data_IF_267378563566
#
_entry.id   IF_267378563566
#
_cell.length_a   1.000
_cell.length_b   1.000
_cell.length_c   1.000
_cell.angle_alpha   90.00
_cell.angle_beta   90.00
_cell.angle_gamma   90.00
#
_symmetry.space_group_name_H-M   'P 1'
#
loop_
_entity.id
_entity.type
_entity.pdbx_description
1 polymer ?
#
# COMPACT_ATOMS: atom_id res chain seq x y z
N UNK A 1 -11.90 1.96 18.92
CA UNK A 1 -12.13 0.78 17.86
C UNK A 1 -11.60 -0.16 18.68
N UNK A 2 -12.09 -2.00 18.08
CA UNK A 2 -11.39 -2.73 18.22
C UNK A 2 -10.52 -3.12 18.46
N UNK A 3 -9.45 -3.88 19.37
CA UNK A 3 -7.94 -3.43 19.63
C UNK A 3 -7.61 -4.78 19.62
N UNK A 4 -7.30 -4.81 18.11
CA UNK A 4 -6.78 -6.28 17.28
C UNK A 4 -5.74 -5.66 16.65
N UNK A 5 -4.35 -6.68 16.45
CA UNK A 5 -2.93 -6.48 15.50
C UNK A 5 -3.45 -6.16 14.69
N UNK A 6 -4.81 -5.98 13.75
CA UNK A 6 -4.74 -5.69 12.58
C UNK A 6 -4.83 -3.97 12.27
N UNK A 7 -5.73 -3.96 13.14
CA UNK A 7 -6.17 -2.24 13.56
C UNK A 7 -5.02 -1.66 13.81
N UNK A 8 -4.28 -2.04 14.92
CA UNK A 8 -3.08 -1.22 15.08
C UNK A 8 -2.11 -1.11 13.89
N UNK A 9 -2.07 -2.28 13.43
CA UNK A 9 -0.97 -2.43 11.46
C UNK A 9 -1.58 -1.26 10.93
N UNK A 10 -2.85 -0.74 10.87
CA UNK A 10 -3.42 -0.17 10.00
C UNK A 10 -2.99 1.35 11.10
N UNK A 11 -3.32 2.01 11.93
CA UNK A 11 -2.97 2.67 12.28
C UNK A 11 -1.80 3.40 12.71
N UNK A 12 -0.31 2.49 12.71
CA UNK A 12 0.60 2.81 12.52
C UNK A 12 1.33 3.18 10.77
N UNK A 13 0.58 2.30 9.85
CA UNK A 13 0.23 2.99 8.54
C UNK A 13 -0.33 3.89 8.05
N UNK A 14 -1.06 4.61 8.62
CA UNK A 14 -1.99 5.68 8.48
C UNK A 14 -1.93 6.95 9.33
N UNK A 15 -0.22 7.02 10.27
CA UNK A 15 -0.08 7.98 10.91
C UNK A 15 1.02 8.91 10.16
N UNK A 16 1.26 8.83 8.77
CA UNK A 16 2.10 9.34 8.24
C UNK A 16 2.63 11.07 8.45
N UNK A 17 3.79 11.42 8.37
CA UNK A 17 4.72 12.71 8.72
C UNK A 17 3.21 14.04 8.47
N UNK A 18 3.24 15.26 9.43
CA UNK A 18 2.71 16.30 9.56
C UNK A 18 3.52 17.38 8.35
N UNK A 19 2.52 17.79 7.57
CA UNK A 19 3.20 18.85 6.77
C UNK A 19 2.70 18.94 5.29
N UNK A 20 3.42 18.99 4.25
CA UNK A 20 3.85 18.89 2.84
C UNK A 20 3.65 17.22 2.47
N UNK A 21 2.46 17.06 1.71
CA UNK A 21 2.74 15.63 1.49
C UNK A 21 2.32 14.94 0.24
N UNK A 22 2.22 13.54 -0.48
CA UNK A 22 1.66 13.39 -1.83
C UNK A 22 0.48 12.84 -1.67
N UNK A 23 0.02 12.79 -0.71
CA UNK A 23 -1.51 12.36 -0.30
C UNK A 23 -2.04 12.77 0.87
N UNK A 24 -3.47 12.85 0.42
CA UNK A 24 -3.99 12.94 1.96
C UNK A 24 -4.59 12.23 2.70
N UNK A 25 -4.41 10.96 2.56
CA UNK A 25 -5.17 9.68 3.34
C UNK A 25 -6.42 9.28 3.38
N UNK A 26 -7.23 10.09 2.83
CA UNK A 26 -8.85 9.35 2.88
C UNK A 26 -9.49 10.62 3.50
N UNK A 27 -9.28 11.06 4.63
CA UNK A 27 -10.00 12.37 4.84
C UNK A 27 -9.68 14.07 4.67
N UNK A 28 -10.21 13.97 4.13
CA UNK A 28 -9.83 16.33 3.32
C UNK A 28 -11.04 16.76 3.09
N UNK A 29 -10.50 17.64 3.10
CA UNK A 29 -11.26 18.96 2.96
C UNK A 29 -10.32 19.80 1.80
N UNK A 30 -10.99 19.96 0.62
CA UNK A 30 -10.43 20.61 -0.57
C UNK A 30 -10.67 21.77 -1.09
N UNK A 31 -10.32 22.26 -2.10
CA UNK A 31 -10.60 23.81 -2.90
C UNK A 31 -11.75 23.08 -3.69
N UNK A 32 -12.75 23.62 -3.74
CA UNK A 32 -13.57 23.40 -4.68
C UNK A 32 -13.57 23.24 -5.85
N UNK A 33 -13.11 24.82 -6.47
CA UNK A 33 -11.76 25.19 -7.18
C UNK A 33 -10.67 23.75 -7.96
N UNK A 34 -10.05 23.92 -7.36
CA UNK A 34 -8.62 22.22 -7.28
C UNK A 34 -9.26 21.09 -7.37
N UNK A 35 -10.33 20.43 -7.03
CA UNK A 35 -11.45 19.28 -7.36
C UNK A 35 -11.71 19.31 -8.40
N UNK A 36 -12.68 20.73 -8.77
CA UNK A 36 -12.96 20.97 -10.16
C UNK A 36 -12.31 20.91 -11.70
N UNK A 37 -11.00 21.31 -11.15
CA UNK A 37 -10.00 21.57 -12.25
C UNK A 37 -9.26 20.20 -12.52
N UNK A 38 -9.37 19.64 -11.82
CA UNK A 38 -8.89 17.84 -12.29
C UNK A 38 -10.48 16.58 -12.54
N UNK A 39 -11.15 17.63 -12.80
CA UNK A 39 -12.98 16.40 -13.04
C UNK A 39 -12.81 15.47 -11.48
N UNK A 40 -12.29 15.98 -10.49
CA UNK A 40 -13.00 14.94 -9.59
C UNK A 40 -12.37 13.52 -9.12
N UNK A 41 -12.66 12.72 -8.76
CA UNK A 41 -12.28 11.28 -8.39
C UNK A 41 -12.18 10.46 -9.67
N UNK A 42 -11.51 9.68 -10.54
CA UNK A 42 -11.15 8.77 -11.59
C UNK A 42 -12.06 7.78 -10.90
N UNK A 43 -13.40 7.61 -11.64
CA UNK A 43 -14.28 6.09 -11.39
C UNK A 43 -14.11 4.71 -11.69
N UNK A 44 -12.69 5.13 -12.59
CA UNK A 44 -12.14 3.39 -12.84
C UNK A 44 -11.78 3.03 -12.24
N UNK A 45 -10.85 3.54 -11.23
CA UNK A 45 -10.02 3.14 -9.82
C UNK A 45 -10.91 2.54 -9.10
N UNK A 46 -10.51 1.04 -8.43
CA UNK A 46 -10.96 0.12 -7.52
C UNK A 46 -10.35 0.46 -6.19
N UNK A 47 -9.23 1.19 -6.04
CA UNK A 47 -8.79 1.73 -5.35
C UNK A 47 -7.32 2.66 -4.86
N UNK A 48 -6.99 3.31 -4.69
CA UNK A 48 -5.89 4.41 -4.75
C UNK A 48 -6.16 5.34 -5.35
N UNK A 49 -7.97 6.26 -5.65
CA UNK A 49 -8.52 6.83 -5.72
C UNK A 49 -8.37 8.48 -5.41
N UNK A 50 -8.56 8.12 -4.03
CA UNK A 50 -7.17 9.32 -3.54
C UNK A 50 -5.84 9.51 -3.80
N UNK A 51 -4.93 8.88 -3.81
CA UNK A 51 -3.31 9.09 -4.29
C UNK A 51 -3.17 9.51 -5.32
N UNK A 52 -4.14 8.78 -6.55
CA UNK A 52 -4.28 9.46 -7.79
C UNK A 52 -5.17 11.03 -8.62
N UNK A 53 -6.00 11.21 -7.65
CA UNK A 53 -6.73 12.58 -7.44
C UNK A 53 -5.40 13.60 -6.86
N UNK A 54 -4.61 13.20 -6.29
CA UNK A 54 -3.46 14.09 -5.43
C UNK A 54 -2.25 14.21 -6.26
N UNK A 55 -2.22 13.27 -7.05
CA UNK A 55 -1.13 13.21 -8.29
C UNK A 55 -1.64 14.33 -9.00
N UNK A 56 -3.07 14.19 -9.45
CA UNK A 56 -3.28 15.09 -10.67
C UNK A 56 -3.60 16.75 -9.86
N UNK A 57 -3.65 16.78 -8.58
CA UNK A 57 -3.92 18.02 -8.16
C UNK A 57 -2.99 18.73 -8.01
N UNK A 58 -1.24 18.09 -7.31
CA UNK A 58 -0.17 18.31 -8.01
C UNK A 58 0.66 18.64 -8.99
N UNK A 59 0.26 18.30 -10.01
CA UNK A 59 0.87 18.58 -11.83
C UNK A 59 -0.37 19.79 -11.84
N UNK A 60 -1.42 20.11 -11.11
CA UNK A 60 -1.90 21.58 -11.65
C UNK A 60 -1.28 22.28 -10.65
N UNK A 61 -0.28 22.35 -9.89
CA UNK A 61 0.55 22.84 -8.99
C UNK A 61 -0.05 23.19 -7.64
N UNK A 62 -0.95 22.45 -7.14
CA UNK A 62 -1.80 22.23 -5.81
C UNK A 62 -0.88 21.88 -5.42
N UNK A 63 -0.88 22.57 -3.56
CA UNK A 63 -0.07 21.47 -2.52
C UNK A 63 -1.05 20.42 -1.82
N UNK A 64 -0.60 19.58 -1.33
CA UNK A 64 -1.82 18.49 -0.42
C UNK A 64 -0.46 18.59 1.10
N UNK A 65 -1.27 19.18 2.34
CA UNK A 65 -0.64 18.83 3.35
C UNK A 65 -1.77 17.68 4.48
N UNK A 66 -0.78 17.55 4.94
CA UNK A 66 -1.62 16.66 6.23
C UNK A 66 -1.41 17.34 7.55
N UNK A 67 -2.67 18.04 8.40
CA UNK A 67 -2.72 18.22 9.71
C UNK A 67 -2.65 17.86 10.45
N UNK A 68 -2.20 18.17 11.68
CA UNK A 68 -1.91 17.50 12.75
C UNK A 68 -3.20 17.43 13.49
N UNK A 69 -4.62 16.97 13.04
CA UNK A 69 -6.11 17.68 14.06
C UNK A 69 -6.54 16.35 13.83
N UNK A 70 -7.26 15.80 14.46
CA UNK A 70 -8.32 14.80 14.56
C UNK A 70 -9.59 15.30 13.62
N UNK A 71 -9.95 14.36 12.72
CA UNK A 71 -11.04 15.02 11.62
C UNK A 71 -12.24 14.12 11.85
N UNK A 72 -11.91 12.51 12.00
CA UNK A 72 -12.82 11.05 11.80
C UNK A 72 -11.74 10.18 12.63
N UNK A 73 -12.92 9.29 13.18
CA UNK A 73 -11.93 8.41 13.87
C UNK A 73 -12.15 6.74 13.67
N UNK A 74 -11.42 6.66 12.53
CA UNK A 74 -11.19 5.57 11.60
C UNK A 74 -11.21 4.05 12.36
N UNK A 75 -12.27 2.84 12.15
CA UNK A 75 -12.52 1.54 12.97
C UNK A 75 -11.71 0.75 11.20
N UNK A 76 -10.63 0.61 10.52
CA UNK A 76 -10.35 -0.41 9.37
C UNK A 76 -10.95 -1.78 9.80
N UNK A 77 -11.79 -2.47 11.22
CA UNK A 77 -12.28 -3.28 11.45
C UNK A 77 -11.77 -4.71 10.71
N UNK A 78 -10.50 -4.58 11.16
CA UNK A 78 -9.87 -5.77 10.39
C UNK A 78 -9.90 -7.10 11.89
N UNK A 79 -10.29 -7.97 11.86
CA UNK A 79 -10.25 -8.72 12.91
C UNK A 79 -9.38 -10.56 12.87
N UNK A 80 -9.40 -10.65 11.11
CA UNK A 80 -8.80 -11.85 11.02
C UNK A 80 -8.10 -11.59 9.79
N UNK A 81 -6.98 -12.84 9.77
CA UNK A 81 -6.12 -12.79 8.28
C UNK A 81 -6.40 -12.24 7.35
N UNK A 82 -7.51 -12.87 6.22
CA UNK A 82 -8.30 -12.80 5.65
C UNK A 82 -8.70 -11.38 4.79
N UNK A 83 -9.03 -10.79 5.79
CA UNK A 83 -8.86 -9.48 5.90
C UNK A 83 -8.02 -8.35 5.13
N UNK A 84 -6.72 -8.74 6.40
CA UNK A 84 -5.72 -8.14 5.82
C UNK A 84 -5.15 -8.57 4.67
N UNK A 85 -5.01 -10.08 4.33
CA UNK A 85 -4.93 -10.39 2.90
C UNK A 85 -5.20 -9.93 1.85
N UNK A 86 -6.69 -9.97 2.31
CA UNK A 86 -7.64 -8.95 1.14
C UNK A 86 -7.20 -7.71 1.49
N UNK A 87 -7.05 -6.98 2.08
CA UNK A 87 -6.24 -4.95 2.36
C UNK A 87 -4.78 -5.06 1.53
N UNK A 88 -4.50 -5.91 1.67
CA UNK A 88 -2.88 -5.65 0.88
C UNK A 88 -2.93 -6.47 -0.21
N UNK A 89 -3.74 -7.12 -0.39
CA UNK A 89 -3.87 -7.75 -2.29
C UNK A 89 -4.96 -6.47 -2.55
N UNK A 90 -5.51 -5.38 -2.31
CA UNK A 90 -6.19 -4.22 -2.57
C UNK A 90 -4.50 -3.39 -3.09
N UNK A 91 -3.91 -3.10 -2.30
CA UNK A 91 -2.95 -2.31 -2.21
C UNK A 91 -2.22 -2.84 -3.23
N UNK A 92 -1.77 -3.83 -3.59
CA UNK A 92 -1.12 -4.43 -4.58
C UNK A 92 -1.64 -4.01 -5.73
N UNK A 93 -2.68 -4.24 -6.03
CA UNK A 93 -3.53 -3.76 -7.39
C UNK A 93 -3.41 -1.79 -7.53
N UNK A 94 -3.41 -1.55 -6.42
CA UNK A 94 -3.24 0.14 -6.20
C UNK A 94 -2.37 0.72 -6.73
N UNK A 95 -1.13 0.27 -5.92
CA UNK A 95 0.24 0.11 -6.55
C UNK A 95 0.64 -0.17 -8.35
N UNK A 96 0.10 -1.14 -8.77
CA UNK A 96 0.65 -1.31 -10.07
C UNK A 96 -0.08 -0.53 -10.93
N UNK A 97 -1.49 -0.28 -10.94
CA UNK A 97 -2.27 0.90 -11.13
C UNK A 97 -1.92 2.21 -11.59
N UNK A 98 -1.57 2.62 -10.09
CA UNK A 98 -1.53 4.10 -10.23
C UNK A 98 0.01 4.03 -10.77
N UNK A 99 0.88 3.33 -10.63
CA UNK A 99 2.38 3.12 -11.56
C UNK A 99 1.90 2.98 -12.88
N UNK A 100 1.15 2.23 -13.49
CA UNK A 100 0.60 2.51 -14.54
C UNK A 100 0.14 3.56 -15.28
N UNK A 101 -0.55 4.26 -14.70
CA UNK A 101 -0.95 5.94 -14.60
C UNK A 101 0.01 6.69 -14.72
N UNK A 102 0.21 7.06 -13.56
CA UNK A 102 1.09 8.05 -12.89
C UNK A 102 2.53 7.79 -12.87
N UNK A 103 2.90 6.38 -13.52
CA UNK A 103 4.76 6.64 -13.12
C UNK A 103 5.66 7.15 -14.14
N UNK A 104 5.61 8.14 -15.18
CA UNK A 104 6.67 9.04 -15.67
C UNK A 104 6.93 9.84 -14.69
N UNK A 105 8.43 10.25 -15.20
CA UNK A 105 8.48 11.88 -14.45
C UNK A 105 7.31 12.70 -14.22
N UNK A 106 7.26 13.95 -13.73
CA UNK A 106 8.46 13.91 -12.57
C UNK A 106 7.67 12.99 -11.39
N UNK A 107 6.11 12.73 -10.97
CA UNK A 107 5.59 12.11 -10.06
C UNK A 107 6.36 10.89 -9.51
N UNK A 108 7.05 10.25 -10.94
CA UNK A 108 7.23 8.65 -10.28
C UNK A 108 6.22 7.90 -9.45
N UNK A 109 4.56 8.24 -9.64
CA UNK A 109 4.07 7.49 -8.46
C UNK A 109 3.80 5.52 -8.42
N UNK A 110 4.16 5.23 -7.59
CA UNK A 110 4.23 4.37 -6.68
C UNK A 110 5.14 3.04 -7.61
N UNK A 111 6.15 3.79 -8.36
CA UNK A 111 6.85 2.59 -9.25
C UNK A 111 7.89 2.14 -8.32
N UNK A 112 7.99 2.67 -6.85
CA UNK A 112 9.30 1.86 -6.22
C UNK A 112 8.70 1.15 -5.37
N UNK A 113 7.56 1.16 -5.35
CA UNK A 113 6.62 0.07 -4.24
C UNK A 113 6.62 -0.97 -4.91
N UNK A 114 5.92 -0.71 -6.15
CA UNK A 114 5.42 -1.74 -7.77
C UNK A 114 6.81 -2.50 -7.76
N UNK A 115 8.15 -2.02 -7.87
CA UNK A 115 9.05 -2.94 -8.10
C UNK A 115 9.73 -3.68 -7.19
N UNK A 116 9.48 -3.25 -5.77
CA UNK A 116 9.82 -3.95 -4.38
C UNK A 116 8.87 -4.81 -4.40
N UNK A 117 7.83 -4.93 -4.75
CA UNK A 117 6.57 -5.78 -4.82
C UNK A 117 7.35 -6.96 -5.37
N UNK A 118 7.31 -7.15 -6.78
CA UNK A 118 7.55 -7.93 -7.76
C UNK A 118 9.01 -8.68 -7.45
N UNK A 119 10.43 -7.73 -6.24
CA UNK A 119 11.58 -8.34 -6.13
C UNK A 119 11.32 -9.05 -4.93
N UNK A 120 10.69 -8.36 -4.20
CA UNK A 120 10.65 -8.85 -2.89
C UNK A 120 9.17 -10.50 -2.56
N UNK A 121 8.60 -10.14 -3.28
CA UNK A 121 7.42 -11.20 -3.67
C UNK A 121 7.55 -12.35 -4.39
N UNK A 122 8.17 -12.02 -5.59
CA UNK A 122 8.56 -12.95 -7.19
C UNK A 122 10.04 -13.45 -7.09
N UNK A 123 11.27 -12.64 -7.26
CA UNK A 123 12.31 -12.34 -7.98
C UNK A 123 13.23 -12.79 -6.65
N UNK A 124 12.80 -12.38 -5.62
CA UNK A 124 14.22 -13.42 -4.43
C UNK A 124 13.72 -14.76 -4.31
N UNK A 125 12.58 -15.01 -3.68
CA UNK A 125 12.17 -16.50 -4.10
C UNK A 125 12.19 -17.45 -4.86
N UNK A 126 11.87 -16.92 -6.30
CA UNK A 126 12.04 -17.70 -7.33
C UNK A 126 13.51 -18.20 -7.39
N UNK A 127 14.59 -17.03 -7.56
CA UNK A 127 16.25 -17.05 -7.75
C UNK A 127 16.48 -18.14 -6.66
N UNK A 128 16.16 -17.81 -5.33
CA UNK A 128 16.55 -18.48 -4.28
C UNK A 128 16.36 -19.67 -4.54
N UNK A 129 15.02 -20.67 -4.87
CA UNK A 129 14.87 -21.91 -4.65
C UNK A 129 15.04 -22.36 -5.91
N UNK A 130 15.02 -21.39 -7.12
CA UNK A 130 15.39 -22.20 -8.98
C UNK A 130 16.83 -22.58 -9.50
N UNK A 131 17.76 -21.66 -8.48
CA UNK A 131 19.03 -21.64 -8.97
C UNK A 131 19.74 -22.95 -7.16
N UNK A 132 19.21 -23.27 -6.51
CA UNK A 132 19.84 -23.66 -5.55
C UNK A 132 20.51 -25.15 -5.74
N UNK A 133 19.94 -25.71 -6.61
CA UNK A 133 20.45 -27.17 -7.36
C UNK A 133 22.46 -26.77 -7.56
N UNK A 134 22.26 -25.78 -9.18
CA UNK A 134 23.34 -25.65 -9.11
C UNK A 134 24.58 -24.68 -8.49
N UNK A 135 23.91 -24.63 -7.69
CA UNK A 135 24.72 -23.25 -6.49
C UNK A 135 25.02 -23.94 -5.18
N UNK A 136 24.67 -25.76 -5.47
CA UNK A 136 25.05 -26.23 -3.78
C UNK A 136 24.58 -25.74 -2.41
N UNK A 137 23.12 -24.65 -2.94
CA UNK A 137 22.19 -24.01 -1.83
C UNK A 137 22.69 -22.93 -1.28
N UNK A 138 23.64 -22.42 -2.08
CA UNK A 138 24.28 -20.91 -2.10
C UNK A 138 23.13 -19.99 -1.89
N UNK A 139 22.59 -19.92 -3.14
CA UNK A 139 21.36 -19.19 -3.46
C UNK A 139 20.37 -18.94 -2.31
N UNK A 140 20.33 -20.00 -1.50
CA UNK A 140 19.49 -19.50 -0.25
C UNK A 140 19.67 -18.49 0.36
N UNK A 141 21.09 -18.23 0.45
CA UNK A 141 21.22 -17.25 1.74
C UNK A 141 20.32 -15.69 0.81
N UNK A 142 19.55 -15.91 -0.28
CA UNK A 142 19.24 -14.57 -0.40
C UNK A 142 17.86 -14.71 0.21
N UNK A 143 17.31 -15.63 0.66
CA UNK A 143 16.63 -15.63 1.86
C UNK A 143 16.82 -15.02 2.51
N UNK A 144 17.83 -14.57 3.45
CA UNK A 144 18.66 -13.61 4.70
C UNK A 144 17.98 -12.31 4.29
N UNK A 145 17.96 -11.95 3.02
CA UNK A 145 17.13 -10.32 2.78
C UNK A 145 16.02 -10.09 3.20
N UNK A 146 15.30 -10.99 3.65
CA UNK A 146 13.65 -11.40 4.34
C UNK A 146 14.01 -10.55 6.12
N UNK A 147 14.51 -11.26 6.56
CA UNK A 147 14.64 -10.64 8.01
C UNK A 147 15.71 -9.45 8.04
N UNK A 148 17.10 -9.39 7.40
CA UNK A 148 17.43 -7.82 6.84
C UNK A 148 16.54 -6.83 6.82
N UNK A 149 15.87 -6.80 5.67
CA UNK A 149 14.59 -5.77 5.46
C UNK A 149 13.58 -5.31 6.65
N UNK A 150 13.31 -6.92 7.22
CA UNK A 150 12.44 -6.42 8.61
C UNK A 150 13.20 -6.08 9.28
N UNK A 151 14.38 -6.15 9.49
CA UNK A 151 15.13 -5.14 10.61
C UNK A 151 15.56 -4.25 10.08
N UNK A 152 15.79 -3.79 8.59
CA UNK A 152 16.09 -2.03 8.18
C UNK A 152 14.04 -1.75 8.53
N UNK A 153 12.77 -2.00 8.89
CA UNK A 153 12.30 -1.14 8.61
C UNK A 153 12.07 -1.61 10.23
N UNK A 154 12.07 -1.91 11.12
CA UNK A 154 11.93 -1.99 12.74
C UNK A 154 12.90 -1.11 12.69
N UNK A 155 14.24 -0.98 12.66
CA UNK A 155 15.19 0.09 12.92
C UNK A 155 14.90 1.40 12.69
N UNK A 156 14.19 1.59 11.29
CA UNK A 156 13.45 2.90 10.94
C UNK A 156 12.68 3.14 11.92
N UNK A 157 11.68 2.65 12.26
CA UNK A 157 10.25 2.84 12.80
C UNK A 157 10.28 2.98 14.20
N UNK A 158 11.07 2.26 14.47
CA UNK A 158 11.96 2.14 16.34
C UNK A 158 12.59 3.65 16.69
N UNK A 159 13.52 4.51 15.59
CA UNK A 159 14.50 5.47 15.41
C UNK A 159 13.89 6.83 15.33
N UNK A 160 12.64 6.50 14.01
CA UNK A 160 12.16 7.84 13.01
C UNK A 160 10.95 8.32 13.74
N UNK A 161 10.28 7.20 14.35
CA UNK A 161 8.87 7.06 14.40
C UNK A 161 8.45 6.87 15.72
N UNK A 162 9.47 6.58 16.52
CA UNK A 162 9.32 6.48 18.56
C UNK A 162 8.55 5.23 18.50
N UNK A 163 8.21 4.09 17.27
CA UNK A 163 7.24 2.73 18.11
C UNK A 163 8.13 2.31 18.99
N UNK A 164 7.48 1.16 19.92
CA UNK A 164 7.92 0.39 21.12
C UNK A 164 8.42 -0.38 20.05
N UNK A 165 9.59 -1.32 20.70
CA UNK A 165 10.09 -2.62 19.91
C UNK A 165 9.50 -3.62 19.70
N UNK A 166 7.77 -3.87 20.10
CA UNK A 166 7.05 -4.87 19.38
C UNK A 166 6.28 -4.59 18.60
N UNK A 167 5.74 -3.57 18.17
CA UNK A 167 4.78 -2.44 17.29
C UNK A 167 5.70 -2.38 15.72
N UNK A 168 7.01 -2.09 16.09
CA UNK A 168 7.74 -1.65 15.22
C UNK A 168 8.42 -3.19 14.38
N UNK A 169 8.54 -3.99 15.55
CA UNK A 169 8.68 -5.38 14.77
C UNK A 169 8.25 -6.23 13.82
N UNK A 170 6.12 -6.33 14.41
CA UNK A 170 5.35 -6.03 14.07
C UNK A 170 4.90 -6.16 12.72
N UNK A 171 5.13 -4.65 12.62
CA UNK A 171 4.80 -4.12 11.06
C UNK A 171 6.21 -4.27 10.62
N UNK A 172 7.15 -4.51 10.29
CA UNK A 172 8.35 -4.66 9.57
C UNK A 172 7.62 -5.98 9.13
N UNK A 173 7.85 -7.04 9.76
CA UNK A 173 7.03 -8.79 9.53
C UNK A 173 5.89 -8.30 8.63
N UNK A 174 4.93 -7.57 9.51
CA UNK A 174 3.60 -7.58 8.26
C UNK A 174 3.73 -6.65 7.05
N UNK A 175 4.94 -5.43 6.46
CA UNK A 175 5.65 -5.22 5.47
C UNK A 175 5.75 -5.96 4.71
N UNK A 176 6.55 -7.36 5.46
CA UNK A 176 7.29 -8.11 4.53
C UNK A 176 6.45 -9.00 3.68
N UNK A 177 5.42 -9.63 4.84
CA UNK A 177 4.77 -10.84 4.35
C UNK A 177 3.78 -10.13 3.64
N UNK A 178 3.11 -8.62 3.97
CA UNK A 178 2.25 -8.08 3.11
C UNK A 178 2.75 -8.36 1.33
N UNK A 179 4.06 -8.51 1.45
CA UNK A 179 4.70 -8.49 -0.09
C UNK A 179 4.13 -9.23 -1.03
N UNK A 180 3.48 -10.45 -0.65
CA UNK A 180 2.98 -11.80 -1.22
C UNK A 180 1.83 -11.58 -1.82
N UNK A 181 0.60 -11.09 -0.74
CA UNK A 181 -0.60 -10.69 -1.32
C UNK A 181 -0.98 -9.76 -2.28
N UNK A 182 0.52 -8.38 -2.17
CA UNK A 182 0.25 -7.22 -3.27
C UNK A 182 0.72 -7.70 -4.54
N UNK A 183 1.59 -8.71 -4.11
CA UNK A 183 1.92 -9.31 -5.51
C UNK A 183 0.74 -9.90 -6.89
N UNK A 184 0.05 -10.35 -5.93
CA UNK A 184 -1.25 -11.09 -6.11
C UNK A 184 -2.34 -10.28 -6.93
N UNK A 185 -2.32 -9.43 -5.87
CA UNK A 185 -2.98 -7.69 -6.67
C UNK A 185 -2.11 -7.15 -7.99
N UNK A 186 -0.94 -7.29 -8.39
CA UNK A 186 -0.34 -6.77 -9.17
C UNK A 186 -0.59 -7.66 -10.26
N UNK A 187 -0.20 -9.09 -9.93
CA UNK A 187 -0.38 -9.90 -11.29
C UNK A 187 -2.13 -9.77 -11.81
N UNK A 188 -3.21 -9.89 -10.34
CA UNK A 188 -4.43 -9.29 -10.88
C UNK A 188 -4.66 -8.03 -12.24
N UNK A 189 -4.34 -7.17 -11.23
CA UNK A 189 -4.26 -6.18 -12.45
C UNK A 189 -3.44 -5.80 -13.69
N UNK A 190 -2.52 -6.44 -14.02
CA UNK A 190 -1.95 -7.00 -14.91
C UNK A 190 -2.43 -7.30 -15.92
N UNK A 191 -3.11 -8.34 -15.49
CA UNK A 191 -4.17 -9.76 -15.98
C UNK A 191 -5.13 -9.02 -16.91
N UNK A 192 -6.02 -8.63 -16.03
CA UNK A 192 -7.34 -8.14 -16.27
C UNK A 192 -6.93 -6.91 -17.04
N UNK A 193 -6.08 -6.00 -17.25
CA UNK A 193 -5.37 -4.54 -18.42
C UNK A 193 -5.20 -5.60 -19.93
N UNK A 194 -4.12 -6.66 -19.76
CA UNK A 194 -4.21 -7.80 -21.09
C UNK A 194 -5.63 -8.43 -21.51
N UNK A 195 -6.14 -8.68 -20.47
CA UNK A 195 -7.47 -9.50 -21.03
C UNK A 195 -8.59 -8.48 -21.17
N UNK A 196 -8.45 -7.04 -21.01
CA UNK A 196 -9.24 -5.68 -21.42
C UNK A 196 -10.68 -5.76 -20.56
N UNK A 197 -10.35 -6.83 -19.35
CA UNK A 197 -11.29 -6.72 -18.04
C UNK A 197 -11.55 -5.91 -17.34
N UNK A 198 -12.68 -5.19 -17.50
CA UNK A 198 -12.18 -4.22 -15.55
C UNK A 198 -12.48 -5.44 -14.71
N UNK A 199 -11.74 -4.74 -13.46
CA UNK A 199 -11.15 -5.45 -12.17
C UNK A 199 -12.82 -5.34 -11.60
N UNK A 200 -13.29 -5.91 -11.03
CA UNK A 200 -14.32 -5.67 -10.19
C UNK A 200 -13.62 -5.02 -8.23
N UNK A 201 -14.39 -4.44 -7.59
CA UNK A 201 -14.07 -3.56 -6.27
C UNK A 201 -13.74 -5.31 -5.13
N UNK A 202 -12.16 -5.12 -4.67
CA UNK A 202 -11.92 -5.99 -3.47
C UNK A 202 -12.68 -5.55 -2.42
N UNK A 203 -13.59 -6.30 -1.80
CA UNK A 203 -14.09 -4.92 -0.51
C UNK A 203 -13.63 -6.15 0.62
N UNK A 204 -12.86 -5.40 1.57
CA UNK A 204 -12.45 -6.38 2.75
C UNK A 204 -13.35 -6.18 3.91
N UNK A 205 -14.01 -5.28 3.84
CA UNK A 205 -15.42 -4.97 4.97
C UNK A 205 -16.82 -5.63 4.32
N UNK A 206 -17.29 -6.63 5.35
CA UNK A 206 -18.84 -6.47 4.45
C UNK A 206 -19.56 -5.55 5.20
N UNK A 207 -19.73 -4.97 4.02
CA UNK A 207 -21.24 -3.87 4.53
C UNK A 207 -22.07 -4.59 5.05
N UNK A 208 -22.16 -3.97 6.20
CA UNK A 208 -23.38 -3.84 7.44
C UNK A 208 -24.81 -3.61 6.41
N UNK A 209 -25.81 -5.30 5.88
CA UNK A 209 -26.89 -4.32 5.57
C UNK A 209 -27.50 -3.58 6.39
N UNK A 210 -27.89 -2.18 5.61
CA UNK A 210 -28.77 -1.06 6.27
C UNK A 210 -30.29 -1.65 6.00
N UNK A 211 -30.85 -2.77 6.92
CA UNK A 211 -32.03 -3.07 7.08
C UNK A 211 -32.96 -1.49 7.42
N UNK A 212 -33.30 -1.21 6.25
CA UNK A 212 -34.15 -0.14 6.66
C UNK A 212 -35.92 -0.13 7.82
#
# INVERSE_FOLDING_TARGET
SEETIYNKLCDIEWDTPVGEAKACGGDSMMRTKAFQQVEGFNPTLIAGEEPELCVRLRTQGWKIFRLDAEMTLHDAQITRVSQWWKRFLRGGHAYAEGAWLHGRSPERHWVKESRSIWLWGLLIPLLALGIAWPTRGLSLLLLAGYPLMTYRIYRYYLQQRGLNSKDALLYGLSCMLGKFPQLQGQMQFHLSRLLGRRSSLVEYKTAATISE
#
